data_IF_908114840914
#
_entry.id   IF_908114840914
#
_cell.length_a   1.000
_cell.length_b   1.000
_cell.length_c   1.000
_cell.angle_alpha   90.00
_cell.angle_beta   90.00
_cell.angle_gamma   90.00
#
_symmetry.space_group_name_H-M   'P 1'
#
loop_
_entity.id
_entity.type
_entity.pdbx_description
1 polymer ?
#
# COMPACT_ATOMS: atom_id res chain seq x y z
N UNK A 1 -10.51 -35.83 9.87
CA UNK A 1 -10.77 -34.79 9.34
C UNK A 1 -10.85 -34.61 7.90
N UNK A 2 -11.80 -33.93 7.97
CA UNK A 2 -12.38 -33.57 6.19
C UNK A 2 -11.66 -33.03 5.78
N UNK A 3 -11.08 -33.54 4.27
CA UNK A 3 -10.24 -32.38 3.69
C UNK A 3 -11.10 -30.98 3.07
N UNK A 4 -12.23 -31.38 3.09
CA UNK A 4 -13.05 -29.87 2.36
C UNK A 4 -13.08 -28.86 3.30
N UNK A 5 -13.65 -29.38 4.66
CA UNK A 5 -13.28 -28.30 5.90
C UNK A 5 -11.40 -27.63 5.47
N UNK A 6 -10.22 -28.23 5.43
CA UNK A 6 -9.06 -27.32 5.27
C UNK A 6 -8.53 -26.31 4.48
N UNK A 7 -9.56 -26.65 3.11
CA UNK A 7 -9.77 -26.33 1.56
C UNK A 7 -10.27 -25.05 1.67
N UNK A 8 -11.48 -24.91 2.51
CA UNK A 8 -12.61 -23.44 2.96
C UNK A 8 -11.61 -22.74 4.07
N UNK A 9 -11.31 -23.18 4.61
CA UNK A 9 -10.14 -22.14 5.82
C UNK A 9 -8.89 -22.02 4.78
N UNK A 10 -8.40 -22.62 4.33
CA UNK A 10 -7.09 -21.65 3.15
C UNK A 10 -8.00 -21.13 2.06
N UNK A 11 -8.94 -20.92 1.65
CA UNK A 11 -9.03 -20.54 0.69
C UNK A 11 -9.73 -18.69 1.24
N UNK A 12 -10.90 -18.77 2.75
CA UNK A 12 -11.07 -17.97 3.28
C UNK A 12 -10.03 -17.06 3.89
N UNK A 13 -8.93 -17.56 4.24
CA UNK A 13 -7.64 -17.10 4.75
C UNK A 13 -7.14 -16.16 3.83
N UNK A 14 -7.12 -16.39 2.08
CA UNK A 14 -6.35 -15.89 1.10
C UNK A 14 -6.87 -14.40 0.93
N UNK A 15 -8.48 -14.88 0.71
CA UNK A 15 -9.28 -13.78 0.39
C UNK A 15 -9.30 -12.39 1.45
N UNK A 16 -9.81 -13.31 2.42
CA UNK A 16 -8.98 -11.75 4.05
C UNK A 16 -7.43 -11.06 3.63
N UNK A 17 -6.79 -11.67 3.43
CA UNK A 17 -5.38 -11.13 2.79
C UNK A 17 -5.52 -10.13 1.72
N UNK A 18 -6.07 -10.77 0.35
CA UNK A 18 -6.61 -9.90 -0.52
C UNK A 18 -7.28 -8.92 -0.62
N UNK A 19 -8.74 -8.92 0.17
CA UNK A 19 -9.31 -7.39 0.40
C UNK A 19 -8.59 -6.84 1.41
N UNK A 20 -7.46 -7.11 1.93
CA UNK A 20 -6.64 -6.28 3.43
C UNK A 20 -5.75 -5.51 2.40
N UNK A 21 -5.15 -5.89 1.74
CA UNK A 21 -4.26 -5.35 0.65
C UNK A 21 -4.46 -5.03 -0.03
N UNK A 22 -5.96 -4.75 -1.02
CA UNK A 22 -6.99 -3.63 -1.92
C UNK A 22 -7.03 -2.43 -1.04
N UNK A 23 -7.50 -2.87 0.45
CA UNK A 23 -7.87 -1.37 1.18
C UNK A 23 -6.83 -0.91 1.38
N UNK A 24 -5.31 -1.56 1.99
CA UNK A 24 -3.96 -0.93 2.23
C UNK A 24 -3.63 0.00 0.68
N UNK A 25 -3.64 -0.82 -0.37
CA UNK A 25 -3.14 0.04 -1.58
C UNK A 25 -4.22 1.26 -2.36
N UNK A 26 -5.58 1.55 -1.40
CA UNK A 26 -6.25 2.57 -1.58
C UNK A 26 -6.04 3.62 -0.89
N UNK A 27 -5.79 3.15 0.22
CA UNK A 27 -5.11 4.32 1.32
C UNK A 27 -3.49 5.00 1.00
N UNK A 28 -2.46 3.73 0.43
CA UNK A 28 -1.90 4.62 0.14
C UNK A 28 -1.62 5.45 -1.05
N UNK A 29 -2.63 4.71 -2.09
CA UNK A 29 -2.84 5.89 -3.24
C UNK A 29 -3.67 7.17 -2.65
N UNK A 30 -4.35 7.26 -1.93
CA UNK A 30 -4.56 8.63 -1.37
C UNK A 30 -3.96 9.62 -0.49
N UNK A 31 -2.85 9.12 0.31
CA UNK A 31 -1.61 9.52 0.38
C UNK A 31 -0.86 10.34 -0.22
N UNK A 32 -0.61 9.27 -1.02
CA UNK A 32 0.16 9.65 -2.27
C UNK A 32 -0.11 10.82 -3.02
N UNK A 33 -1.35 11.13 -3.46
CA UNK A 33 -2.55 11.78 -4.04
C UNK A 33 -2.32 13.37 -3.27
N UNK A 34 -2.21 12.93 -1.81
CA UNK A 34 -2.23 14.18 -0.83
C UNK A 34 -1.21 14.92 -0.78
N UNK A 35 -0.12 14.04 -0.78
CA UNK A 35 1.52 14.63 -0.71
C UNK A 35 1.54 15.50 -1.81
N UNK A 36 1.08 14.95 -2.98
CA UNK A 36 1.15 15.68 -4.29
C UNK A 36 0.60 16.47 -4.41
N UNK A 37 -0.67 16.84 -3.91
CA UNK A 37 -1.09 18.43 -3.95
C UNK A 37 -0.80 19.28 -3.12
N UNK A 38 -0.29 19.18 -2.07
CA UNK A 38 0.64 19.54 -1.13
C UNK A 38 2.08 20.07 -1.98
N UNK A 39 2.59 18.75 -2.53
CA UNK A 39 3.77 19.68 -3.05
C UNK A 39 3.49 20.72 -4.04
N UNK A 40 2.26 20.31 -5.41
CA UNK A 40 2.09 21.11 -6.34
C UNK A 40 1.62 22.51 -5.56
N UNK A 41 1.40 22.78 -4.61
CA UNK A 41 0.62 23.87 -4.28
C UNK A 41 1.99 24.43 -3.29
N UNK A 42 3.09 23.88 -2.85
CA UNK A 42 4.00 24.38 -2.51
C UNK A 42 3.89 24.22 -0.98
N UNK A 43 3.30 23.50 -0.03
CA UNK A 43 3.32 23.37 1.30
C UNK A 43 3.73 22.35 1.77
N UNK A 44 4.45 22.18 2.63
CA UNK A 44 5.08 21.46 3.71
C UNK A 44 4.06 19.99 2.99
N UNK A 45 5.21 18.95 2.70
CA UNK A 45 4.43 17.73 2.59
C UNK A 45 4.99 16.34 3.40
N UNK A 46 5.02 14.85 3.31
CA UNK A 46 5.72 14.39 4.10
C UNK A 46 5.36 12.55 3.65
N UNK A 47 6.54 12.18 3.37
CA UNK A 47 6.22 10.23 3.00
C UNK A 47 5.90 9.53 4.16
N UNK A 48 5.52 9.86 5.24
CA UNK A 48 5.19 9.30 6.43
C UNK A 48 4.26 7.98 6.74
N UNK A 49 3.18 8.85 6.68
CA UNK A 49 2.06 7.85 5.88
C UNK A 49 1.98 7.22 5.13
N UNK A 50 2.29 7.84 3.72
CA UNK A 50 2.44 6.47 2.67
C UNK A 50 3.65 5.41 3.06
N UNK A 51 4.71 5.39 3.68
CA UNK A 51 5.57 4.46 4.49
C UNK A 51 5.12 3.57 5.54
N UNK A 52 4.24 4.30 6.53
CA UNK A 52 3.34 3.35 7.07
C UNK A 52 2.24 2.69 6.66
N UNK A 53 2.07 2.94 5.50
CA UNK A 53 0.46 1.80 5.09
C UNK A 53 1.97 0.77 4.04
N UNK A 54 2.72 1.51 3.51
CA UNK A 54 3.76 0.77 2.77
C UNK A 54 4.50 -0.62 3.97
N UNK A 55 4.71 -0.50 5.10
CA UNK A 55 5.16 -1.52 5.90
C UNK A 55 4.00 -2.05 6.21
N UNK A 56 2.71 -1.90 6.35
CA UNK A 56 2.00 -2.47 6.64
C UNK A 56 1.66 -3.75 5.77
N UNK A 57 1.20 -3.26 4.10
CA UNK A 57 1.86 -3.90 2.82
C UNK A 57 2.95 -4.78 2.96
N UNK A 58 3.93 -4.44 3.12
CA UNK A 58 4.97 -5.52 3.55
C UNK A 58 5.30 -6.72 4.35
N UNK A 59 4.41 -6.30 6.07
CA UNK A 59 4.31 -7.11 6.74
C UNK A 59 3.57 -8.43 6.44
N UNK A 60 2.56 -7.64 5.57
CA UNK A 60 1.11 -8.65 4.38
C UNK A 60 2.10 -9.68 3.76
N UNK A 61 2.86 -9.07 2.51
CA UNK A 61 3.23 -9.33 1.62
C UNK A 61 4.63 -10.87 2.52
N UNK A 62 4.97 -10.81 3.41
CA UNK A 62 5.78 -12.25 4.06
C UNK A 62 5.14 -13.44 3.94
N UNK A 63 3.63 -13.33 3.94
CA UNK A 63 2.49 -14.31 3.59
C UNK A 63 2.70 -14.99 2.52
N UNK A 64 3.32 -14.04 1.32
CA UNK A 64 3.46 -14.92 0.02
C UNK A 64 2.65 -14.77 -1.23
N UNK A 65 1.47 -13.86 -0.53
CA UNK A 65 0.09 -14.38 -1.47
C UNK A 65 0.15 -12.77 -2.29
N UNK A 66 0.87 -11.84 -1.71
CA UNK A 66 0.84 -10.69 -2.37
C UNK A 66 2.03 -9.99 -2.38
N UNK A 67 2.57 -8.89 -3.23
CA UNK A 67 4.01 -8.30 -3.57
C UNK A 67 3.91 -7.81 -2.05
N UNK A 68 5.66 -7.04 -1.93
CA UNK A 68 6.04 -6.03 -1.46
C UNK A 68 5.96 -5.05 -2.46
N UNK A 69 6.00 -3.52 -1.21
CA UNK A 69 5.69 -2.34 -1.99
C UNK A 69 7.33 -1.65 -1.59
N UNK A 70 7.87 -0.88 -2.83
CA UNK A 70 9.12 0.34 -2.24
C UNK A 70 8.28 1.27 -1.36
N UNK A 71 8.89 1.75 -0.34
CA UNK A 71 9.12 2.90 0.62
C UNK A 71 9.23 4.08 -0.64
N UNK A 72 8.74 5.32 -0.24
CA UNK A 72 8.18 6.24 -1.30
C UNK A 72 9.13 7.84 -0.74
N UNK A 73 10.27 8.09 -1.20
CA UNK A 73 11.07 9.01 -0.31
C UNK A 73 10.32 10.39 -1.16
N UNK A 74 10.96 12.02 -0.16
CA UNK A 74 10.59 13.15 -0.79
C UNK A 74 10.75 13.75 -2.53
N UNK A 75 12.29 12.99 -2.53
CA UNK A 75 12.43 13.26 -4.06
C UNK A 75 11.48 12.49 -4.78
N UNK A 76 11.27 11.29 -4.45
CA UNK A 76 10.29 10.62 -5.14
C UNK A 76 8.93 11.13 -5.87
N UNK A 77 8.58 12.03 -4.29
CA UNK A 77 7.21 12.83 -4.51
C UNK A 77 7.19 14.07 -6.07
N UNK A 78 8.47 14.60 -5.51
CA UNK A 78 8.84 15.83 -6.20
C UNK A 78 9.38 15.47 -7.69
N UNK A 79 9.90 14.40 -7.71
CA UNK A 79 9.96 14.25 -9.29
C UNK A 79 8.88 13.89 -9.89
N UNK A 80 7.80 13.23 -9.70
CA UNK A 80 6.85 12.94 -9.98
C UNK A 80 5.94 14.21 -9.88
N UNK A 81 5.71 14.57 -9.08
CA UNK A 81 4.83 15.92 -9.32
C UNK A 81 5.04 17.30 -9.92
N UNK A 82 6.82 17.18 -10.49
CA UNK A 82 6.88 17.99 -11.29
C UNK A 82 6.71 17.05 -12.74
N UNK A 83 6.94 16.06 -12.88
CA UNK A 83 6.48 15.51 -14.47
C UNK A 83 5.17 15.54 -15.02
N UNK A 84 4.39 15.77 -13.80
CA UNK A 84 2.86 15.44 -13.70
C UNK A 84 1.96 17.32 -14.29
N UNK A 85 3.13 18.45 -14.69
CA UNK A 85 2.98 19.87 -14.90
C UNK A 85 2.42 20.03 -16.30
#
# INVERSE_FOLDING_TARGET
>A
MSVHKAISEHVGKQNKIITKFAALEQQREYYIEQALDLCRRGLPFSADKINEVTGEINELSKQGIIPARKYVTIEMIEEYASKTK
#
